data_IF_944738584528
#
_entry.id   IF_944738584528
#
_cell.length_a   1.000
_cell.length_b   1.000
_cell.length_c   1.000
_cell.angle_alpha   90.00
_cell.angle_beta   90.00
_cell.angle_gamma   90.00
#
_symmetry.space_group_name_H-M   'P 1'
#
loop_
_entity.id
_entity.type
_entity.pdbx_description
1 polymer ?
#
# COMPACT_ATOMS: atom_id res chain seq x y z
N UNK A 1 30.28 12.00 -5.13
CA UNK A 1 30.72 10.93 -6.08
C UNK A 1 31.00 11.27 -7.45
N UNK A 2 31.84 11.03 -7.81
CA UNK A 2 32.12 11.29 -9.12
C UNK A 2 31.90 10.31 -10.28
N UNK A 3 30.60 9.93 -10.86
CA UNK A 3 30.55 8.62 -11.98
C UNK A 3 31.67 9.09 -13.14
N UNK A 4 31.66 7.70 -13.66
CA UNK A 4 32.69 8.20 -15.23
C UNK A 4 33.73 8.27 -14.87
N UNK A 5 34.63 7.86 -13.65
CA UNK A 5 36.16 8.17 -13.68
C UNK A 5 36.70 6.37 -13.51
N UNK A 6 37.43 5.81 -14.08
CA UNK A 6 38.13 4.54 -14.25
C UNK A 6 38.56 4.54 -12.68
N UNK A 7 38.63 3.40 -12.38
CA UNK A 7 39.08 2.73 -11.31
C UNK A 7 40.22 1.74 -11.55
N UNK A 8 41.89 1.58 -11.63
CA UNK A 8 42.53 0.60 -12.19
C UNK A 8 42.58 -0.71 -11.19
N UNK A 9 42.46 -0.47 -9.87
CA UNK A 9 42.45 -1.00 -8.68
C UNK A 9 41.27 -2.25 -8.87
N UNK A 10 40.29 -2.17 -9.67
CA UNK A 10 39.19 -3.08 -9.61
C UNK A 10 39.13 -3.07 -11.20
N UNK A 11 39.67 -2.77 -11.83
CA UNK A 11 39.68 -2.70 -13.35
C UNK A 11 38.35 -2.26 -13.72
N UNK A 12 37.55 -1.43 -13.51
CA UNK A 12 36.54 -0.77 -13.19
C UNK A 12 35.64 0.25 -13.88
N UNK A 13 35.17 1.25 -14.02
CA UNK A 13 34.25 2.60 -13.84
C UNK A 13 33.15 2.80 -13.00
N UNK A 14 33.64 3.75 -12.09
CA UNK A 14 32.00 3.83 -10.75
C UNK A 14 31.38 4.58 -11.68
N UNK A 15 29.94 3.87 -11.18
CA UNK A 15 28.28 4.59 -11.47
C UNK A 15 27.61 4.82 -10.53
N UNK A 16 28.34 5.35 -9.67
CA UNK A 16 27.68 6.26 -8.39
C UNK A 16 26.69 5.10 -7.68
N UNK A 17 26.84 4.14 -7.42
CA UNK A 17 26.69 3.16 -6.55
C UNK A 17 27.65 1.74 -6.25
N UNK A 18 28.51 1.68 -7.15
CA UNK A 18 29.50 0.63 -7.23
C UNK A 18 30.38 0.42 -8.34
N UNK A 19 31.05 -0.35 -8.83
CA UNK A 19 31.86 -0.26 -9.80
C UNK A 19 31.79 -1.50 -10.97
N UNK A 20 31.32 -0.99 -12.45
CA UNK A 20 31.33 -1.82 -13.29
C UNK A 20 32.44 -2.23 -14.18
N UNK A 21 33.06 -3.57 -13.91
CA UNK A 21 34.14 -4.73 -14.19
C UNK A 21 34.53 -4.88 -15.48
N UNK A 22 33.01 -5.41 -16.30
CA UNK A 22 32.89 -5.55 -17.55
C UNK A 22 31.76 -5.00 -18.23
N UNK A 23 31.77 -4.87 -19.75
CA UNK A 23 30.69 -4.65 -21.15
C UNK A 23 29.50 -5.35 -20.09
N UNK A 24 28.76 -4.33 -19.91
CA UNK A 24 27.48 -5.04 -19.88
C UNK A 24 26.55 -6.37 -21.41
N UNK A 25 27.16 -5.35 -22.11
CA UNK A 25 26.87 -5.92 -23.26
C UNK A 25 27.23 -7.38 -24.13
N UNK A 26 28.25 -7.42 -23.80
CA UNK A 26 29.31 -8.59 -23.73
C UNK A 26 30.15 -9.38 -22.73
N UNK A 27 29.41 -8.85 -21.71
CA UNK A 27 30.02 -9.37 -20.05
C UNK A 27 31.35 -9.79 -19.98
N UNK A 28 31.64 -9.49 -21.05
CA UNK A 28 33.08 -9.41 -20.67
C UNK A 28 34.40 -8.04 -20.14
N UNK A 29 35.39 -8.65 -18.96
CA UNK A 29 36.16 -7.63 -18.69
C UNK A 29 36.54 -6.55 -19.52
N UNK A 30 36.92 -5.46 -19.12
CA UNK A 30 37.29 -3.90 -20.03
C UNK A 30 38.47 -4.12 -19.97
N UNK A 31 38.79 -4.92 -21.25
CA UNK A 31 40.61 -4.36 -21.84
C UNK A 31 41.09 -3.53 -21.72
N UNK A 32 41.50 -1.97 -21.05
CA UNK A 32 41.62 -0.85 -21.02
C UNK A 32 40.80 0.07 -20.49
N UNK A 33 41.02 1.19 -19.63
CA UNK A 33 40.40 2.43 -19.59
C UNK A 33 39.70 2.88 -20.58
N UNK A 34 40.42 3.02 -21.36
CA UNK A 34 39.92 3.95 -22.93
C UNK A 34 38.82 3.03 -23.51
N UNK A 35 38.34 1.99 -23.38
CA UNK A 35 37.21 0.60 -23.71
C UNK A 35 35.72 1.02 -22.66
N UNK A 36 36.61 1.44 -21.37
CA UNK A 36 35.12 1.49 -20.85
C UNK A 36 35.04 2.56 -20.59
N UNK A 37 35.68 3.94 -20.92
CA UNK A 37 35.67 5.12 -20.57
C UNK A 37 34.66 5.77 -22.45
N UNK A 38 35.30 5.00 -22.78
CA UNK A 38 34.29 5.26 -24.67
C UNK A 38 32.55 4.88 -24.16
N UNK A 39 32.76 3.14 -22.98
CA UNK A 39 31.21 3.13 -23.29
C UNK A 39 30.29 3.96 -22.45
N UNK A 40 30.97 4.23 -21.30
CA UNK A 40 30.65 5.63 -20.54
C UNK A 40 29.89 6.41 -21.34
N UNK A 41 30.90 7.16 -22.37
CA UNK A 41 30.41 8.31 -23.20
C UNK A 41 29.27 8.03 -23.56
N UNK A 42 28.59 6.71 -24.29
CA UNK A 42 27.54 6.56 -24.52
C UNK A 42 26.63 6.05 -24.00
N UNK A 43 26.82 5.22 -22.51
CA UNK A 43 25.99 4.46 -22.03
C UNK A 43 24.72 5.25 -21.34
N UNK A 44 23.94 4.46 -20.92
CA UNK A 44 22.19 5.01 -20.71
C UNK A 44 22.69 5.45 -19.52
N UNK A 45 22.89 4.96 -18.63
CA UNK A 45 23.44 4.99 -16.86
C UNK A 45 24.67 6.48 -17.00
N UNK A 46 24.92 6.64 -18.11
CA UNK A 46 25.90 8.35 -17.77
C UNK A 46 24.72 9.22 -17.89
N UNK A 47 24.86 9.75 -16.62
CA UNK A 47 24.08 11.31 -16.33
C UNK A 47 23.55 12.31 -17.38
N UNK A 48 24.67 12.49 -18.46
CA UNK A 48 24.48 13.27 -19.72
C UNK A 48 24.18 12.78 -20.93
N UNK A 49 23.65 11.57 -21.06
CA UNK A 49 22.98 10.59 -22.01
C UNK A 49 21.60 10.51 -21.22
N UNK A 50 20.96 10.71 -19.87
CA UNK A 50 20.31 10.89 -19.74
C UNK A 50 19.07 11.85 -20.42
N UNK A 51 18.19 12.01 -20.76
CA UNK A 51 17.21 12.79 -21.33
C UNK A 51 17.03 13.96 -20.53
N UNK A 52 17.04 15.05 -20.90
CA UNK A 52 17.21 16.01 -19.51
C UNK A 52 15.64 15.75 -18.97
N UNK A 53 15.41 16.30 -17.87
CA UNK A 53 14.63 15.40 -16.60
C UNK A 53 13.68 16.43 -17.56
N UNK A 54 12.50 15.63 -18.01
CA UNK A 54 11.35 16.33 -18.58
C UNK A 54 10.59 17.18 -17.32
N UNK A 55 11.02 18.67 -17.48
CA UNK A 55 10.62 19.39 -16.76
C UNK A 55 9.10 19.10 -16.19
N UNK A 56 9.21 18.74 -14.77
CA UNK A 56 8.25 18.25 -14.04
C UNK A 56 6.38 18.27 -14.97
N UNK A 57 6.25 17.51 -15.58
CA UNK A 57 5.02 17.35 -15.93
C UNK A 57 4.24 15.96 -15.87
N UNK A 58 4.18 16.95 -14.32
CA UNK A 58 3.10 15.91 -13.79
C UNK A 58 2.03 15.23 -15.02
N UNK A 59 2.32 14.46 -15.17
CA UNK A 59 1.30 12.74 -15.47
C UNK A 59 0.27 13.27 -14.54
N UNK A 60 -0.41 14.47 -14.96
CA UNK A 60 -1.95 14.44 -14.68
C UNK A 60 -2.39 13.43 -15.97
N UNK A 61 -1.90 12.25 -15.43
CA UNK A 61 -3.10 11.10 -14.97
C UNK A 61 -4.08 11.88 -14.90
N UNK A 62 -5.07 12.18 -15.80
CA UNK A 62 -5.69 12.84 -15.60
C UNK A 62 -6.49 11.51 -14.39
N UNK A 63 -6.85 12.00 -13.48
CA UNK A 63 -7.10 11.06 -12.72
C UNK A 63 -8.62 10.91 -12.94
N UNK A 64 -8.75 9.67 -12.89
CA UNK A 64 -10.18 9.22 -13.96
C UNK A 64 -10.57 9.04 -12.83
N UNK A 65 -11.84 10.12 -12.98
CA UNK A 65 -13.01 9.74 -11.81
C UNK A 65 -13.03 9.01 -11.10
N UNK A 66 -12.57 8.81 -9.61
CA UNK A 66 -12.73 7.57 -8.93
C UNK A 66 -14.41 7.11 -9.04
N UNK A 67 -15.09 6.49 -9.99
CA UNK A 67 -16.25 6.73 -10.03
C UNK A 67 -17.00 5.60 -9.03
N UNK A 68 -15.81 4.85 -8.26
CA UNK A 68 -16.02 3.71 -6.81
C UNK A 68 -17.44 4.61 -5.58
N UNK A 69 -18.41 3.92 -5.54
CA UNK A 69 -18.98 4.43 -3.92
C UNK A 69 -17.99 4.76 -2.55
N UNK A 70 -17.93 5.80 -1.89
CA UNK A 70 -17.39 5.84 -1.21
C UNK A 70 -17.99 5.75 -0.06
N UNK A 71 -17.18 4.61 0.96
CA UNK A 71 -17.54 4.10 2.35
C UNK A 71 -16.96 4.96 3.29
N UNK A 72 -17.79 5.92 3.77
CA UNK A 72 -17.42 6.63 4.99
C UNK A 72 -17.64 6.41 6.29
N UNK A 73 -16.33 5.90 6.88
CA UNK A 73 -16.65 5.48 8.63
C UNK A 73 -16.55 6.86 9.08
N UNK A 74 -17.89 6.92 10.41
CA UNK A 74 -17.95 8.31 11.02
C UNK A 74 -17.76 7.67 12.50
N UNK A 75 -18.36 6.83 12.66
CA UNK A 75 -18.49 5.79 14.12
C UNK A 75 -18.11 4.86 14.63
N UNK A 76 -17.36 4.49 15.43
CA UNK A 76 -16.62 3.05 15.98
C UNK A 76 -17.15 2.77 17.26
N UNK A 77 -17.21 2.02 17.45
CA UNK A 77 -17.86 1.61 19.17
C UNK A 77 -16.97 0.04 19.47
N UNK A 78 -17.45 -0.19 20.64
CA UNK A 78 -16.85 -1.72 21.30
C UNK A 78 -15.05 -1.72 20.63
N UNK A 79 -14.70 -0.90 20.80
CA UNK A 79 -13.34 -0.99 21.01
C UNK A 79 -12.65 -0.14 22.11
N UNK A 80 -10.97 -0.79 22.63
CA UNK A 80 -10.08 -0.26 23.53
C UNK A 80 -9.60 0.99 23.29
N UNK A 81 -9.30 1.24 22.06
CA UNK A 81 -8.42 2.17 21.39
C UNK A 81 -9.03 3.04 19.81
N UNK A 82 -9.48 4.24 19.47
CA UNK A 82 -9.47 4.45 18.34
C UNK A 82 -8.86 6.13 18.50
N UNK A 83 -8.79 6.29 16.92
CA UNK A 83 -8.82 7.84 16.58
C UNK A 83 -9.23 8.90 17.36
N UNK A 84 -9.40 9.87 18.02
CA UNK A 84 -10.18 11.06 18.61
C UNK A 84 -11.08 11.62 17.24
N UNK A 85 -10.58 12.10 16.24
CA UNK A 85 -10.94 11.93 14.63
C UNK A 85 -10.85 11.25 13.78
N UNK A 86 -11.49 10.45 13.08
CA UNK A 86 -11.54 9.62 12.21
C UNK A 86 -11.54 10.31 11.14
N UNK A 87 -12.20 11.07 10.73
CA UNK A 87 -12.65 12.02 9.64
C UNK A 87 -10.93 12.41 9.11
N UNK A 88 -9.98 13.09 9.69
CA UNK A 88 -8.62 13.36 9.28
C UNK A 88 -7.54 12.37 9.40
N UNK A 89 -7.95 11.33 9.59
CA UNK A 89 -7.00 9.94 9.15
C UNK A 89 -6.67 9.30 8.08
N UNK A 90 -5.34 9.26 7.05
CA UNK A 90 -5.51 8.96 6.53
C UNK A 90 -5.33 7.03 6.48
N UNK A 91 -5.53 6.35 7.17
CA UNK A 91 -5.31 5.14 8.21
C UNK A 91 -6.08 5.16 9.26
N UNK A 92 -7.45 4.56 9.36
CA UNK A 92 -7.74 4.16 10.48
C UNK A 92 -7.15 2.94 11.20
N UNK A 93 -6.94 3.41 12.60
CA UNK A 93 -6.21 1.94 13.43
C UNK A 93 -7.17 2.10 14.89
N UNK A 94 -7.46 1.31 14.94
CA UNK A 94 -8.42 0.85 16.21
C UNK A 94 -8.08 -0.53 16.85
N UNK A 95 -7.95 -0.61 18.57
CA UNK A 95 -7.99 -1.69 19.36
C UNK A 95 -9.06 -2.13 19.87
N UNK A 96 -8.83 -3.39 19.60
CA UNK A 96 -10.16 -3.82 20.23
C UNK A 96 -9.57 -5.02 20.71
N UNK A 97 -10.82 -5.76 21.47
CA UNK A 97 -10.60 -7.32 22.02
C UNK A 97 -10.73 -8.63 21.70
N UNK A 98 -10.20 -9.44 21.26
CA UNK A 98 -10.95 -10.75 20.62
C UNK A 98 -12.37 -11.02 21.78
N UNK A 99 -13.61 -11.85 20.46
CA UNK A 99 -14.97 -12.21 20.64
C UNK A 99 -15.62 -10.95 21.19
N UNK A 100 -15.39 -9.77 20.45
CA UNK A 100 -15.93 -8.53 21.15
C UNK A 100 -16.51 -8.03 20.26
N UNK A 101 -17.87 -7.55 20.19
CA UNK A 101 -18.47 -6.59 18.95
C UNK A 101 -18.11 -5.49 18.95
N UNK A 102 -17.06 -5.28 17.42
CA UNK A 102 -17.27 -4.00 17.15
C UNK A 102 -18.27 -3.66 16.06
N UNK A 103 -19.10 -2.10 16.60
CA UNK A 103 -19.74 -1.82 15.76
C UNK A 103 -18.85 -0.96 14.81
N UNK A 104 -19.30 -0.77 13.72
CA UNK A 104 -18.54 0.38 12.57
C UNK A 104 -20.24 1.04 11.53
N UNK A 105 -20.04 2.37 12.03
CA UNK A 105 -21.43 3.19 11.13
C UNK A 105 -20.70 4.29 10.33
N UNK A 106 -21.47 4.58 9.68
CA UNK A 106 -20.70 5.13 8.46
C UNK A 106 -22.20 5.92 7.18
N UNK A 107 -21.69 6.27 6.24
CA UNK A 107 -22.77 6.85 5.23
C UNK A 107 -21.93 5.43 3.73
N UNK A 108 -22.42 5.56 2.79
CA UNK A 108 -22.33 5.08 1.75
C UNK A 108 -23.49 4.92 0.80
N UNK A 109 -23.62 5.72 -0.15
CA UNK A 109 -24.57 6.38 -1.25
C UNK A 109 -24.59 4.92 -2.33
N UNK A 110 -25.35 4.00 -1.84
CA UNK A 110 -26.06 3.32 -2.54
C UNK A 110 -27.28 2.95 -2.37
N UNK A 111 -28.38 2.11 -3.40
CA UNK A 111 -29.22 1.27 -2.79
C UNK A 111 -29.30 0.63 -1.59
N UNK A 112 -30.44 0.35 -0.50
CA UNK A 112 -30.14 -0.58 0.37
C UNK A 112 -30.06 -2.02 0.34
N UNK A 113 -28.98 -2.71 0.71
CA UNK A 113 -28.10 -3.66 0.58
C UNK A 113 -27.38 -4.58 1.74
N UNK A 114 -27.38 -5.64 1.50
CA UNK A 114 -26.81 -6.72 2.50
C UNK A 114 -25.25 -7.00 1.37
N UNK A 115 -23.82 -6.42 2.25
CA UNK A 115 -22.79 -7.04 1.33
C UNK A 115 -21.85 -7.73 2.69
N UNK A 116 -20.66 -8.11 1.93
CA UNK A 116 -19.57 -8.65 2.51
C UNK A 116 -18.47 -7.82 2.73
N UNK A 117 -18.12 -7.38 3.97
CA UNK A 117 -16.81 -7.20 4.06
C UNK A 117 -15.69 -7.88 4.75
N UNK A 118 -14.21 -8.27 3.24
CA UNK A 118 -13.60 -9.26 3.62
C UNK A 118 -12.20 -8.37 4.66
N UNK A 119 -11.57 -9.03 5.57
CA UNK A 119 -10.34 -8.38 6.18
C UNK A 119 -8.80 -9.24 5.92
N UNK A 120 -8.31 -9.27 5.90
CA UNK A 120 -7.31 -9.72 5.46
C UNK A 120 -6.57 -10.16 7.41
N UNK A 121 -6.55 -11.19 7.77
CA UNK A 121 -5.24 -11.53 8.62
C UNK A 121 -3.98 -11.54 8.42
N UNK A 122 -2.84 -10.50 9.06
CA UNK A 122 -1.50 -10.49 9.08
C UNK A 122 -1.19 -11.94 9.36
N UNK A 123 -0.40 -12.61 7.82
CA UNK A 123 0.20 -13.92 8.07
C UNK A 123 -1.21 -15.04 8.07
N UNK A 124 -2.90 -14.82 8.32
CA UNK A 124 -3.35 -15.73 8.02
C UNK A 124 -4.89 -15.42 6.45
N UNK A 125 -5.81 -16.15 7.18
CA UNK A 125 -6.84 -16.18 5.92
C UNK A 125 -7.53 -14.89 6.07
N UNK A 126 -8.60 -15.03 5.11
CA UNK A 126 -9.52 -13.62 5.06
C UNK A 126 -10.38 -14.30 5.94
N UNK A 127 -11.29 -12.91 6.35
CA UNK A 127 -12.37 -13.47 7.82
C UNK A 127 -13.07 -12.48 7.20
N UNK A 128 -14.44 -12.60 7.13
CA UNK A 128 -15.69 -12.15 6.48
C UNK A 128 -16.30 -11.60 7.28
N UNK A 129 -17.33 -10.45 7.07
CA UNK A 129 -18.40 -9.95 7.89
C UNK A 129 -19.10 -9.29 6.73
N UNK A 130 -20.60 -9.52 7.81
CA UNK A 130 -21.79 -8.72 7.33
C UNK A 130 -21.69 -7.12 7.33
N UNK A 131 -22.25 -6.42 6.04
CA UNK A 131 -22.39 -4.98 6.06
C UNK A 131 -23.75 -4.81 5.60
N UNK A 132 -24.13 -3.56 5.78
CA UNK A 132 -25.44 -3.31 5.42
C UNK A 132 -25.58 -1.72 5.22
N UNK A 133 -25.94 -1.36 4.15
CA UNK A 133 -26.99 -0.33 3.60
C UNK A 133 -27.82 -0.29 3.97
N UNK A 134 -28.49 1.18 5.27
CA UNK A 134 -30.09 1.07 4.67
C UNK A 134 -30.26 2.68 4.93
N UNK A 135 -31.28 3.41 4.54
CA UNK A 135 -31.46 4.56 4.35
C UNK A 135 -30.13 5.44 3.93
N UNK A 136 -29.45 4.61 2.94
CA UNK A 136 -27.96 5.36 3.24
C UNK A 136 -26.96 5.32 4.22
N UNK A 137 -27.14 4.57 5.48
CA UNK A 137 -26.51 4.20 6.76
C UNK A 137 -26.12 3.45 6.50
N UNK A 138 -24.13 3.55 5.90
CA UNK A 138 -23.77 2.09 6.65
C UNK A 138 -23.88 1.55 7.91
N UNK A 139 -23.32 0.37 8.32
CA UNK A 139 -23.38 -0.25 9.22
C UNK A 139 -22.78 -1.76 9.10
N UNK A 140 -21.61 -1.91 9.63
CA UNK A 140 -21.00 -3.75 10.14
C UNK A 140 -20.79 -4.15 11.72
N UNK A 141 -21.06 -5.03 11.67
CA UNK A 141 -20.58 -5.62 13.11
C UNK A 141 -19.04 -6.34 13.01
N UNK A 142 -18.42 -6.45 13.28
CA UNK A 142 -17.44 -6.73 13.63
C UNK A 142 -16.82 -7.96 14.88
N UNK A 143 -16.70 -9.35 14.49
CA UNK A 143 -16.37 -9.74 15.99
C UNK A 143 -14.99 -10.78 15.79
N UNK A 144 -13.92 -10.47 15.93
CA UNK A 144 -12.32 -11.27 15.36
C UNK A 144 -12.43 -11.53 16.53
N UNK A 145 -12.45 -13.60 16.19
CA UNK A 145 -12.25 -14.41 17.03
C UNK A 145 -10.91 -14.83 17.57
N UNK A 146 -9.75 -14.30 16.93
CA UNK A 146 -8.50 -14.46 17.62
C UNK A 146 -7.36 -13.05 17.26
N UNK A 147 -6.63 -13.11 18.42
CA UNK A 147 -5.88 -12.12 18.02
C UNK A 147 -5.05 -11.71 17.16
N UNK A 148 -4.99 -10.70 17.12
CA UNK A 148 -3.47 -10.42 15.64
C UNK A 148 -3.96 -8.74 14.64
N UNK A 149 -3.40 -8.52 14.12
CA UNK A 149 -3.79 -7.74 13.13
C UNK A 149 -4.29 -8.11 11.64
N UNK A 150 -5.71 -7.05 11.48
CA UNK A 150 -6.41 -7.68 10.70
C UNK A 150 -6.68 -5.99 9.65
N UNK A 151 -6.84 -6.34 8.28
CA UNK A 151 -6.72 -4.57 7.13
C UNK A 151 -8.25 -4.82 6.38
N UNK A 152 -8.69 -3.72 5.81
CA UNK A 152 -9.09 -3.62 4.82
C UNK A 152 -8.62 -2.64 4.17
N UNK A 153 -8.89 -2.18 2.86
CA UNK A 153 -8.59 -1.13 2.28
C UNK A 153 -9.56 -1.42 0.72
N UNK A 154 -9.32 -0.24 -0.05
CA UNK A 154 -10.44 -0.52 -0.91
C UNK A 154 -9.79 -1.44 -1.92
N UNK A 155 -8.80 -2.15 -2.42
CA UNK A 155 -8.43 -3.22 -2.73
C UNK A 155 -9.05 -4.28 -2.69
N UNK A 156 -9.18 -4.80 -1.18
CA UNK A 156 -9.48 -6.02 -0.56
C UNK A 156 -11.15 -5.82 -0.80
N UNK A 157 -11.95 -4.48 -0.56
CA UNK A 157 -13.05 -4.68 -0.94
C UNK A 157 -13.62 -4.67 -2.14
N UNK A 158 -12.62 -4.59 -3.20
CA UNK A 158 -13.27 -5.09 -4.74
C UNK A 158 -12.59 -6.61 -4.50
N UNK A 159 -12.03 -6.95 -4.27
CA UNK A 159 -11.34 -8.25 -5.01
C UNK A 159 -11.92 -9.50 -5.46
N UNK A 160 -13.23 -9.37 -4.46
CA UNK A 160 -14.03 -10.64 -5.20
C UNK A 160 -15.67 -9.73 -6.00
N UNK A 161 -15.35 -8.37 -6.24
CA UNK A 161 -16.40 -8.00 -7.26
C UNK A 161 -15.67 -8.33 -8.87
N UNK A 162 -16.50 -8.53 -9.58
CA UNK A 162 -16.43 -8.75 -11.24
C UNK A 162 -16.09 -7.20 -11.77
N UNK A 163 -16.64 -6.06 -10.93
CA UNK A 163 -16.41 -4.97 -11.26
C UNK A 163 -16.17 -4.45 -10.08
N UNK A 164 -14.79 -3.17 -9.66
CA UNK A 164 -14.68 -2.60 -8.44
C UNK A 164 -15.73 -1.35 -8.06
N UNK A 165 -16.67 -1.28 -7.18
CA UNK A 165 -17.65 -0.56 -6.48
C UNK A 165 -17.21 0.29 -5.50
N UNK A 166 -16.44 -0.05 -4.74
CA UNK A 166 -16.23 0.68 -3.43
C UNK A 166 -14.79 1.54 -3.13
N UNK A 167 -14.89 2.42 -2.26
CA UNK A 167 -13.38 3.11 -1.67
C UNK A 167 -13.67 3.32 -0.90
N UNK A 168 -12.48 3.02 0.27
CA UNK A 168 -12.83 3.50 1.59
C UNK A 168 -11.36 3.90 2.01
N UNK A 169 -11.39 4.45 3.43
CA UNK A 169 -10.03 4.78 4.05
C UNK A 169 -9.76 3.23 4.37
N UNK A 170 -8.43 3.05 4.43
CA UNK A 170 -7.92 1.72 4.91
C UNK A 170 -8.09 1.60 6.43
N UNK A 171 -8.86 -0.02 7.00
CA UNK A 171 -8.99 0.16 7.89
C UNK A 171 -7.94 -0.96 8.25
N UNK A 172 -6.94 -0.91 9.67
CA UNK A 172 -6.53 -1.29 10.63
C UNK A 172 -6.78 -1.62 11.75
N UNK A 173 -7.23 -3.10 12.35
CA UNK A 173 -7.84 -3.40 13.23
C UNK A 173 -6.48 -4.23 14.44
N UNK A 174 -5.93 -4.12 15.63
CA UNK A 174 -5.43 -4.47 16.37
C UNK A 174 -6.07 -5.57 17.17
N UNK A 175 -6.24 -6.66 17.34
CA UNK A 175 -7.20 -7.43 18.43
C UNK A 175 -6.17 -8.08 18.97
N UNK A 176 -6.65 -7.57 20.62
CA UNK A 176 -5.66 -8.00 21.44
C UNK A 176 -6.49 -9.49 22.53
N UNK A 177 -5.36 -10.23 22.58
CA UNK A 177 -5.65 -11.89 23.28
C UNK A 177 -6.74 -11.22 24.62
N UNK A 178 -7.73 -11.74 24.99
CA UNK A 178 -9.28 -11.96 26.24
C UNK A 178 -7.74 -12.33 27.40
N UNK A 179 -7.70 -11.82 28.25
CA UNK A 179 -6.77 -12.13 29.24
C UNK A 179 -8.15 -12.74 29.72
N UNK A 180 -8.17 -13.97 30.20
CA UNK A 180 -9.45 -15.03 31.40
C UNK A 180 -8.88 -13.89 32.41
N UNK A 181 -9.43 -13.42 33.37
CA UNK A 181 -9.42 -13.01 34.68
C UNK A 181 -9.60 -14.57 35.50
N UNK A 182 -9.21 -15.01 35.53
CA UNK A 182 -9.09 -15.97 36.74
C UNK A 182 -9.78 -15.52 38.08
N UNK A 183 -11.20 -15.43 38.06
CA UNK A 183 -11.84 -14.45 39.47
C UNK A 183 -11.97 -15.97 40.59
#
# INVERSE_FOLDING_TARGET
MTTGTWHPEVNGIDIGGGYLVASPETLQPWKNEAEALAWWETAEENPANQPEPVADTTEETAEAEDTRKAITVTEINGTVRKPEDIAVQDVVRITAVEDTDITLKGTLDIDDEAFIVPFRQDGGPLVYFNAQVKDGEFSATLNFRDSGRYEVNTDLLNAELATPRFTSKPLVVYVMRQTASVS
#
